data_IF_131584363242
#
_entry.id   IF_131584363242
#
_cell.length_a   1.000
_cell.length_b   1.000
_cell.length_c   1.000
_cell.angle_alpha   90.00
_cell.angle_beta   90.00
_cell.angle_gamma   90.00
#
_symmetry.space_group_name_H-M   'P 1'
#
loop_
_entity.id
_entity.type
_entity.pdbx_description
1 polymer ?
#
# COMPACT_ATOMS: atom_id res chain seq x y z
N UNK A 1 10.61 -10.44 5.44
CA UNK A 1 11.87 -9.01 5.21
C UNK A 1 11.08 -7.83 5.34
N UNK A 2 11.31 -6.84 5.93
CA UNK A 2 10.56 -5.20 5.02
C UNK A 2 11.31 -4.56 4.95
N UNK A 3 10.95 -3.52 3.93
CA UNK A 3 11.24 -2.47 3.60
C UNK A 3 10.67 -1.43 3.17
N UNK A 4 11.34 -0.49 3.25
CA UNK A 4 10.56 1.16 3.18
C UNK A 4 11.44 1.80 1.74
N UNK A 5 10.43 2.67 1.28
CA UNK A 5 10.87 3.21 0.07
C UNK A 5 10.26 5.00 0.06
N UNK A 6 11.07 5.70 -0.33
CA UNK A 6 10.74 6.94 0.15
C UNK A 6 9.91 7.32 -1.03
N UNK A 7 8.73 7.92 -1.97
CA UNK A 7 7.83 8.96 -2.58
C UNK A 7 7.54 10.02 -2.24
N UNK A 8 8.10 11.44 -2.92
CA UNK A 8 7.46 12.38 -3.01
C UNK A 8 7.34 13.00 -1.19
N UNK A 9 8.24 12.45 -0.42
CA UNK A 9 8.52 12.96 0.99
C UNK A 9 7.63 11.79 1.52
N UNK A 10 7.12 11.06 1.23
CA UNK A 10 6.24 10.06 1.98
C UNK A 10 6.77 8.60 1.64
N UNK A 11 6.75 8.18 3.07
CA UNK A 11 7.36 6.67 3.14
C UNK A 11 6.15 5.78 2.70
N UNK A 12 6.65 4.55 2.41
CA UNK A 12 5.71 3.64 1.99
C UNK A 12 6.07 2.14 2.26
N UNK A 13 5.82 1.90 3.45
CA UNK A 13 6.23 0.27 3.78
C UNK A 13 6.14 -1.21 3.04
N UNK A 14 6.89 -1.57 2.37
CA UNK A 14 6.35 -2.65 2.08
C UNK A 14 7.11 -4.26 2.25
N UNK A 15 5.67 -5.55 2.48
CA UNK A 15 7.13 -6.54 3.29
C UNK A 15 6.98 -7.33 2.53
N UNK A 16 7.31 -9.13 2.65
CA UNK A 16 7.55 -10.03 1.37
C UNK A 16 6.60 -10.44 2.15
N UNK A 17 5.70 -10.65 0.98
CA UNK A 17 4.89 -12.21 1.18
C UNK A 17 4.56 -12.86 0.24
N UNK A 18 4.36 -14.18 0.40
CA UNK A 18 4.30 -15.24 -0.57
C UNK A 18 5.48 -14.97 -1.78
N UNK A 19 6.66 -14.50 -1.19
CA UNK A 19 7.79 -14.68 -2.40
C UNK A 19 7.62 -13.19 -3.36
N UNK A 20 6.70 -12.48 -2.98
CA UNK A 20 6.24 -11.21 -3.82
C UNK A 20 6.62 -9.63 -2.40
N UNK A 21 6.78 -8.67 -3.10
CA UNK A 21 6.85 -7.37 -2.72
C UNK A 21 5.51 -7.20 -2.44
N UNK A 22 4.60 -6.65 -1.18
CA UNK A 22 3.37 -6.12 -1.31
C UNK A 22 3.56 -5.22 -0.31
N UNK A 23 2.60 -4.18 -0.78
CA UNK A 23 2.43 -2.29 0.17
C UNK A 23 1.53 -2.20 0.75
N UNK A 24 1.91 -2.08 2.09
CA UNK A 24 1.08 -1.08 3.28
C UNK A 24 -0.18 -0.51 2.49
N UNK A 25 -1.17 -1.06 2.98
CA UNK A 25 -2.56 -0.20 1.97
C UNK A 25 -2.29 1.12 2.73
N UNK A 26 -2.11 1.24 4.11
CA UNK A 26 -2.56 2.54 4.74
C UNK A 26 -1.38 3.58 4.32
N UNK A 27 -0.31 3.32 4.02
CA UNK A 27 0.76 4.02 3.33
C UNK A 27 0.11 5.01 2.08
N UNK A 28 -0.10 3.76 1.08
CA UNK A 28 -1.03 4.18 -0.25
C UNK A 28 -1.76 5.40 -0.06
N UNK A 29 -2.50 4.72 0.62
CA UNK A 29 -3.72 5.64 0.90
C UNK A 29 -3.59 6.88 1.65
N UNK A 30 -2.79 7.24 2.29
CA UNK A 30 -2.13 8.30 2.70
C UNK A 30 -1.39 9.04 1.32
N UNK A 31 -0.92 8.35 0.76
CA UNK A 31 -0.51 9.06 0.06
C UNK A 31 -1.12 10.11 -1.26
N UNK A 32 -2.32 9.10 -1.70
CA UNK A 32 -3.16 9.38 -2.28
C UNK A 32 -4.24 10.06 -1.83
N UNK A 33 -3.73 10.90 -0.48
CA UNK A 33 -5.20 10.99 0.18
C UNK A 33 -6.90 10.55 -0.09
N UNK A 34 -6.55 9.13 0.22
CA UNK A 34 -7.89 8.21 0.42
C UNK A 34 -8.01 7.50 1.60
N UNK A 35 -8.82 7.20 1.90
CA UNK A 35 -9.64 6.24 3.00
C UNK A 35 -9.36 4.77 2.66
N UNK A 36 -8.87 3.96 3.71
CA UNK A 36 -8.13 2.42 3.18
C UNK A 36 -9.83 1.52 3.03
N UNK A 37 -10.48 1.97 3.72
CA UNK A 37 -12.35 1.47 3.55
C UNK A 37 -12.45 1.48 1.72
N UNK A 38 -12.35 2.85 1.37
CA UNK A 38 -12.83 2.83 -0.02
C UNK A 38 -11.94 2.50 -1.12
N UNK A 39 -10.91 2.71 -0.74
CA UNK A 39 -9.83 1.49 -1.64
C UNK A 39 -10.39 0.29 -1.80
N UNK A 40 -10.05 -0.43 -0.44
CA UNK A 40 -10.74 -2.11 -0.27
C UNK A 40 -11.88 -2.11 -0.91
N UNK A 41 -13.18 -1.35 -0.94
CA UNK A 41 -14.25 -1.91 -1.28
C UNK A 41 -13.92 -2.37 -2.85
N UNK A 42 -13.21 -1.33 -3.58
CA UNK A 42 -12.72 -1.86 -5.01
C UNK A 42 -11.98 -2.60 -5.57
N UNK A 43 -11.30 -3.08 -4.70
CA UNK A 43 -9.81 -4.20 -5.11
C UNK A 43 -10.97 -5.47 -4.78
N UNK A 44 -10.05 -6.49 -5.60
CA UNK A 44 -10.79 -8.22 -5.16
C UNK A 44 -9.72 -8.47 -4.41
N UNK A 45 -10.74 -9.88 -3.73
CA UNK A 45 -9.71 -9.97 -2.37
C UNK A 45 -8.37 -11.14 -2.78
N UNK A 46 -8.19 -11.21 -3.97
CA UNK A 46 -6.60 -11.71 -4.60
C UNK A 46 -5.40 -10.76 -4.41
N UNK A 47 -6.17 -9.14 -4.38
CA UNK A 47 -4.92 -8.24 -4.55
C UNK A 47 -4.69 -7.85 -2.97
N UNK A 48 -5.53 -8.27 -2.33
CA UNK A 48 -5.00 -7.59 -0.70
C UNK A 48 -5.05 -9.05 0.02
N UNK A 49 -4.60 -8.45 1.16
CA UNK A 49 -4.36 -9.76 2.39
C UNK A 49 -3.79 -8.61 3.25
N UNK A 50 -4.01 -9.71 5.05
CA UNK A 50 -3.30 -9.34 6.16
C UNK A 50 -1.86 -9.59 6.52
N UNK A 51 -1.13 -8.84 6.56
CA UNK A 51 0.37 -8.91 7.48
C UNK A 51 0.81 -8.20 8.88
N UNK A 52 1.62 -8.91 9.66
CA UNK A 52 1.42 -8.82 11.00
C UNK A 52 2.84 -7.95 10.82
N UNK A 53 2.72 -6.21 11.16
CA UNK A 53 3.68 -5.26 11.05
C UNK A 53 3.95 -4.96 12.58
N UNK A 54 5.47 -4.85 12.95
CA UNK A 54 5.71 -4.07 14.28
C UNK A 54 5.71 -2.57 14.30
N UNK A 55 5.09 -1.85 15.05
CA UNK A 55 5.21 -0.87 15.46
C UNK A 55 6.44 -0.59 16.01
N UNK A 56 6.45 1.64 16.16
CA UNK A 56 8.13 1.85 16.35
C UNK A 56 8.30 1.85 18.02
N UNK A 57 6.70 1.16 18.86
CA UNK A 57 6.57 0.69 20.07
C UNK A 57 6.97 -0.70 20.19
N UNK A 58 7.49 -1.69 19.55
CA UNK A 58 7.33 -3.20 19.46
C UNK A 58 6.16 -4.01 19.49
N UNK A 59 4.91 -3.40 18.97
CA UNK A 59 3.60 -3.51 19.10
C UNK A 59 4.20 -4.32 17.67
N UNK A 60 3.30 -6.19 17.93
CA UNK A 60 2.01 -6.06 16.43
C UNK A 60 1.44 -6.18 16.41
N UNK A 61 0.74 -5.32 14.97
CA UNK A 61 -0.36 -5.17 14.23
C UNK A 61 -0.80 -5.75 12.85
N UNK A 62 -1.90 -6.11 12.69
CA UNK A 62 -2.64 -7.04 11.58
C UNK A 62 -2.46 -5.74 10.69
N UNK A 63 -1.92 -5.51 9.49
CA UNK A 63 -1.75 -4.67 8.39
C UNK A 63 -2.53 -4.97 7.09
N UNK A 64 -3.59 -3.88 7.01
CA UNK A 64 -3.71 -4.66 5.02
C UNK A 64 -2.80 -4.21 4.47
N UNK A 65 -2.49 -5.15 3.51
CA UNK A 65 -1.13 -5.15 2.65
C UNK A 65 -1.76 -5.72 1.00
N UNK A 66 -1.58 -4.91 -0.07
CA UNK A 66 -1.87 -5.14 -1.64
C UNK A 66 -0.69 -5.45 -2.37
N UNK A 67 -0.88 -6.42 -3.44
CA UNK A 67 -0.03 -6.30 -4.10
C UNK A 67 0.30 -5.49 -5.39
N UNK A 68 0.95 -5.69 -6.28
CA UNK A 68 1.21 -4.77 -7.61
C UNK A 68 0.04 -4.71 -8.14
N UNK A 69 -0.80 -5.47 -8.30
CA UNK A 69 -1.85 -5.23 -9.27
C UNK A 69 -3.18 -4.43 -8.35
N UNK A 70 -3.02 -4.79 -6.67
CA UNK A 70 -4.21 -3.44 -6.20
C UNK A 70 -3.46 -2.25 -6.17
N UNK A 71 -1.95 -2.21 -6.51
CA UNK A 71 -1.64 -0.85 -6.44
C UNK A 71 -1.88 -0.08 -7.84
N UNK A 72 -2.14 -0.72 -8.47
CA UNK A 72 -2.63 0.10 -9.82
C UNK A 72 -3.91 0.19 -10.13
N UNK A 73 -4.52 -0.64 -9.28
CA UNK A 73 -5.90 -0.69 -9.49
C UNK A 73 -6.11 1.04 -8.29
N UNK A 74 -5.57 0.74 -7.34
CA UNK A 74 -5.41 2.10 -6.50
C UNK A 74 -5.60 2.92 -6.95
N UNK A 75 -4.00 2.99 -7.75
CA UNK A 75 -3.76 4.56 -8.43
C UNK A 75 -4.58 4.84 -9.72
N UNK A 76 -5.60 3.92 -10.23
CA UNK A 76 -6.43 4.07 -11.46
C UNK A 76 -7.48 4.81 -10.85
N UNK A 77 -8.02 4.31 -9.80
CA UNK A 77 -9.51 5.16 -8.87
C UNK A 77 -8.90 6.23 -8.32
N UNK A 78 -7.70 6.89 -8.15
CA UNK A 78 -7.10 8.23 -7.71
C UNK A 78 -7.34 9.11 -9.03
N UNK A 79 -7.34 10.58 -8.55
CA UNK A 79 -7.82 11.24 -9.75
C UNK A 79 -6.64 12.59 -9.47
N UNK A 80 -6.17 12.10 -8.36
CA UNK A 80 -4.67 13.26 -7.93
C UNK A 80 -3.62 13.27 -8.91
N UNK A 81 -2.57 13.96 -9.66
CA UNK A 81 -2.26 14.33 -10.10
C UNK A 81 -0.69 13.57 -10.07
N UNK A 82 -0.84 13.03 -8.61
CA UNK A 82 0.20 12.47 -7.76
C UNK A 82 0.28 11.06 -8.10
N UNK A 83 -0.92 10.75 -8.53
CA UNK A 83 -0.96 9.23 -8.77
C UNK A 83 -0.45 8.97 -10.38
N UNK A 84 -0.70 9.73 -11.05
CA UNK A 84 0.17 9.33 -12.19
C UNK A 84 1.69 9.15 -12.19
N UNK A 85 2.34 10.01 -11.24
CA UNK A 85 3.63 10.21 -11.08
C UNK A 85 3.88 8.69 -10.48
N UNK A 86 2.97 8.41 -8.99
CA UNK A 86 3.24 7.01 -8.48
C UNK A 86 3.58 5.90 -9.25
N UNK A 87 2.12 5.44 -10.01
CA UNK A 87 2.21 5.07 -11.36
C UNK A 87 3.85 4.64 -12.00
N UNK A 88 4.20 5.64 -12.58
CA UNK A 88 5.38 5.62 -12.64
C UNK A 88 7.12 4.84 -12.06
N UNK A 89 6.48 5.88 -10.72
CA UNK A 89 7.25 5.13 -9.84
C UNK A 89 7.37 3.81 -9.43
N UNK A 90 6.31 3.20 -9.37
CA UNK A 90 6.04 1.67 -8.82
C UNK A 90 6.63 0.46 -10.11
#
# INVERSE_FOLDING_TARGET
MEKNEQWNGHSIRFVEHNGEWWAVLADIAKVLELEQRFIKRRLEDDVFSKHPITDNLGRQQEMLIVNEFGIYETIFSSRKPEAKAFKLWV
#
